data_IF_444607966087
#
_entry.id   IF_444607966087
#
_cell.length_a   1.000
_cell.length_b   1.000
_cell.length_c   1.000
_cell.angle_alpha   90.00
_cell.angle_beta   90.00
_cell.angle_gamma   90.00
#
_symmetry.space_group_name_H-M   'P 1'
#
loop_
_entity.id
_entity.type
_entity.pdbx_description
1 polymer ?
#
# COMPACT_ATOMS: atom_id res chain seq x y z
N UNK A 1 -0.80 -7.46 -10.93
CA UNK A 1 0.14 -8.10 -10.38
C UNK A 1 0.10 -8.56 -8.98
N UNK A 2 0.96 -9.58 -8.85
CA UNK A 2 0.82 -10.42 -7.35
C UNK A 2 2.21 -10.11 -6.45
N UNK A 3 1.89 -9.56 -5.38
CA UNK A 3 2.95 -9.40 -4.56
C UNK A 3 3.35 -9.95 -3.45
N UNK A 4 4.57 -10.66 -3.56
CA UNK A 4 4.85 -11.68 -2.30
C UNK A 4 5.13 -10.66 -1.14
N UNK A 5 5.35 -11.67 0.02
CA UNK A 5 5.92 -10.95 1.13
C UNK A 5 6.99 -10.02 0.80
N UNK A 6 7.99 -10.47 0.16
CA UNK A 6 9.00 -9.32 0.22
C UNK A 6 8.64 -8.81 -1.10
N UNK A 7 8.22 -9.20 -1.84
CA UNK A 7 7.56 -7.44 -2.71
C UNK A 7 7.23 -6.45 -1.99
N UNK A 8 6.04 -7.29 -1.17
CA UNK A 8 5.26 -6.62 -0.23
C UNK A 8 6.28 -5.15 0.54
N UNK A 9 7.42 -5.92 1.14
CA UNK A 9 8.06 -5.54 2.23
C UNK A 9 8.96 -4.08 1.55
N UNK A 10 9.38 -4.64 0.17
CA UNK A 10 10.20 -3.67 -0.55
C UNK A 10 9.33 -2.26 -1.03
N UNK A 11 7.92 -2.35 -1.73
CA UNK A 11 6.93 -1.09 -1.55
C UNK A 11 6.22 -0.54 -0.86
N UNK A 12 6.50 -1.17 0.69
CA UNK A 12 5.84 -0.07 2.00
C UNK A 12 6.58 1.24 1.51
N UNK A 13 5.70 2.55 1.76
CA UNK A 13 6.00 3.93 1.59
C UNK A 13 5.84 4.61 2.71
N UNK A 14 6.35 5.23 3.44
CA UNK A 14 6.43 5.93 4.53
C UNK A 14 5.65 7.29 4.46
N UNK A 15 4.92 8.03 4.84
CA UNK A 15 4.28 9.50 4.43
C UNK A 15 4.20 9.98 6.08
N UNK A 16 4.72 11.31 6.06
CA UNK A 16 4.32 11.72 7.75
C UNK A 16 4.51 10.76 8.11
N UNK A 17 5.82 10.28 8.31
CA UNK A 17 6.35 9.38 9.43
C UNK A 17 5.14 8.22 9.52
N UNK A 18 4.34 7.71 9.01
CA UNK A 18 3.63 6.63 8.50
C UNK A 18 4.00 5.89 7.41
N UNK A 19 3.72 4.77 7.47
CA UNK A 19 4.11 2.96 6.38
C UNK A 19 2.58 3.02 5.71
N UNK A 20 2.39 3.10 4.55
CA UNK A 20 1.13 2.77 4.17
C UNK A 20 1.89 2.04 2.75
N UNK A 21 0.82 1.13 2.75
CA UNK A 21 0.84 0.26 1.15
C UNK A 21 0.06 0.38 0.13
N UNK A 22 0.36 0.79 -0.98
CA UNK A 22 -0.87 1.31 -1.85
C UNK A 22 -0.49 0.02 -2.81
N UNK A 23 -1.93 -0.26 -3.19
CA UNK A 23 -2.57 -1.50 -4.21
C UNK A 23 -2.96 -0.71 -5.16
N UNK A 24 -2.42 -1.64 -6.63
CA UNK A 24 -3.34 -0.83 -7.87
C UNK A 24 -4.32 -1.73 -7.77
N UNK A 25 -4.93 -1.16 -9.25
CA UNK A 25 -6.33 -2.23 -9.30
C UNK A 25 -5.72 -3.33 -10.16
N UNK A 26 -6.28 -4.44 -10.28
CA UNK A 26 -5.74 -5.78 -10.61
C UNK A 26 -4.74 -6.43 -9.63
N UNK A 27 -3.74 -5.35 -8.92
CA UNK A 27 -3.05 -6.11 -7.81
C UNK A 27 -4.01 -6.88 -6.48
N UNK A 28 -2.70 -8.06 -6.34
CA UNK A 28 -3.06 -8.83 -5.12
C UNK A 28 -2.03 -9.11 -4.46
N UNK A 29 -2.19 -9.60 -3.07
CA UNK A 29 -1.31 -9.76 -1.84
C UNK A 29 -1.62 -11.41 -1.95
N UNK A 30 -0.38 -11.85 -1.06
CA UNK A 30 -0.47 -13.25 -0.98
C UNK A 30 -0.82 -13.37 0.43
N UNK A 31 -1.20 -14.69 1.18
CA UNK A 31 -1.59 -14.54 2.59
C UNK A 31 -0.41 -14.01 3.31
N UNK A 32 0.95 -14.55 3.11
CA UNK A 32 1.67 -13.92 4.26
C UNK A 32 1.72 -12.13 3.69
N UNK A 33 2.19 -11.98 2.95
CA UNK A 33 1.96 -10.78 2.65
C UNK A 33 1.32 -9.84 3.42
N UNK A 34 -0.13 -10.39 2.92
CA UNK A 34 -1.43 -9.77 3.74
C UNK A 34 -1.34 -9.50 5.34
N UNK A 35 -0.56 -10.75 6.01
CA UNK A 35 -0.35 -11.05 7.32
C UNK A 35 0.52 -9.83 7.94
N UNK A 36 1.64 -9.58 6.99
CA UNK A 36 2.78 -9.17 7.57
C UNK A 36 2.39 -7.96 7.46
N UNK A 37 1.38 -7.53 6.76
CA UNK A 37 1.35 -5.80 6.58
C UNK A 37 0.19 -5.88 7.96
N UNK A 38 -0.65 -6.50 8.08
CA UNK A 38 -1.41 -6.35 9.00
C UNK A 38 -1.25 -5.90 10.50
N UNK A 39 0.21 -7.31 10.43
CA UNK A 39 0.53 -7.28 12.24
C UNK A 39 1.59 -6.10 12.18
N UNK A 40 2.26 -5.28 11.19
CA UNK A 40 2.90 -4.48 11.20
C UNK A 40 2.08 -3.25 11.20
N UNK A 41 0.64 -2.89 11.32
CA UNK A 41 -0.59 -1.97 11.49
C UNK A 41 -0.27 -1.45 10.08
N UNK A 42 0.07 -1.95 8.74
CA UNK A 42 0.26 -1.01 7.46
C UNK A 42 -0.70 -1.02 7.04
N UNK A 43 -1.99 0.22 6.69
CA UNK A 43 -3.23 0.41 5.76
C UNK A 43 -2.77 -0.21 4.64
N UNK A 44 -3.73 -0.82 4.15
CA UNK A 44 -3.81 -1.27 2.25
C UNK A 44 -4.44 0.08 1.58
N UNK A 45 -4.17 0.53 1.08
CA UNK A 45 -4.63 1.75 0.37
C UNK A 45 -4.88 1.39 -1.23
N UNK A 46 -5.82 2.01 -1.57
CA UNK A 46 -5.49 1.72 -3.34
C UNK A 46 -4.68 2.48 -3.94
N UNK A 47 -3.83 2.25 -4.72
CA UNK A 47 -3.23 3.50 -5.68
C UNK A 47 -3.72 4.67 -6.21
N UNK A 48 -4.94 4.39 -6.48
CA UNK A 48 -6.05 5.73 -7.23
C UNK A 48 -6.13 6.58 -5.91
N UNK A 49 -6.38 5.97 -4.68
CA UNK A 49 -6.35 6.78 -3.66
C UNK A 49 -4.86 8.17 -3.27
N UNK A 50 -4.09 7.50 -4.25
CA UNK A 50 -3.09 8.31 -3.76
C UNK A 50 -3.07 9.35 -5.05
N UNK A 51 -3.95 9.21 -6.04
CA UNK A 51 -3.42 10.34 -6.70
C UNK A 51 -4.83 11.35 -6.63
N UNK A 52 -5.80 10.43 -5.68
CA UNK A 52 -6.60 11.50 -5.58
C UNK A 52 -6.59 12.65 -4.80
N UNK A 53 -5.69 12.02 -3.66
CA UNK A 53 -5.21 13.32 -2.63
C UNK A 53 -4.46 14.17 -2.80
N UNK A 54 -3.84 13.53 -4.38
CA UNK A 54 -2.62 14.80 -4.95
C UNK A 54 -3.36 15.88 -5.53
N UNK A 55 -4.62 15.19 -5.86
CA UNK A 55 -5.46 16.34 -6.65
C UNK A 55 -6.37 17.42 -6.06
N UNK A 56 -6.68 16.63 -4.38
CA UNK A 56 -7.27 17.62 -3.49
C UNK A 56 -6.30 18.62 -2.95
N UNK A 57 -5.01 18.29 -3.12
CA UNK A 57 -3.80 19.23 -2.39
C UNK A 57 -3.41 19.94 -3.38
N UNK A 58 -4.83 20.19 -5.09
CA UNK A 58 -4.34 20.91 -5.78
C UNK A 58 -5.37 22.54 -5.29
N UNK A 59 -6.75 21.43 -5.19
CA UNK A 59 -7.72 22.33 -5.28
C UNK A 59 -7.91 23.33 -3.80
#
# INVERSE_FOLDING_TARGET
>A
MLYTLEQAKANIRTREGKRVFFLGEGDTLTSAARDHLAAERIPILPASKAKITRYVGLD
#
